data_IF_706508502706
#
_entry.id   IF_706508502706
#
_cell.length_a   1.000
_cell.length_b   1.000
_cell.length_c   1.000
_cell.angle_alpha   90.00
_cell.angle_beta   90.00
_cell.angle_gamma   90.00
#
_symmetry.space_group_name_H-M   'P 1'
#
loop_
_entity.id
_entity.type
_entity.pdbx_description
1 polymer ?
#
# COMPACT_ATOMS: atom_id res chain seq x y z
N UNK A 1 -17.78 10.10 11.45
CA UNK A 1 -17.35 10.49 10.16
C UNK A 1 -17.35 12.02 9.38
N UNK A 2 -16.23 11.87 8.36
CA UNK A 2 -16.30 13.19 7.77
C UNK A 2 -17.49 13.31 6.77
N UNK A 3 -17.91 14.18 6.69
CA UNK A 3 -19.14 14.17 5.96
C UNK A 3 -18.41 15.03 4.24
N UNK A 4 -17.15 15.25 4.07
CA UNK A 4 -16.76 16.02 2.66
C UNK A 4 -15.24 15.71 2.86
N UNK A 5 -14.66 15.75 1.62
CA UNK A 5 -13.36 16.03 1.43
C UNK A 5 -12.58 17.00 2.14
N UNK A 6 -13.32 18.05 2.14
CA UNK A 6 -12.82 19.58 2.23
C UNK A 6 -12.31 19.21 3.95
N UNK A 7 -12.67 18.62 4.81
CA UNK A 7 -12.91 17.63 6.29
C UNK A 7 -11.30 17.29 6.28
N UNK A 8 -10.62 16.56 5.76
CA UNK A 8 -9.50 16.17 5.57
C UNK A 8 -8.51 17.00 5.61
N UNK A 9 -7.40 17.43 6.42
CA UNK A 9 -6.63 18.42 6.48
C UNK A 9 -4.93 17.45 5.50
N UNK A 10 -4.38 18.60 5.07
CA UNK A 10 -2.54 18.18 4.35
C UNK A 10 -1.82 17.08 5.65
N UNK A 11 -1.30 15.66 5.47
CA UNK A 11 -0.55 15.51 6.42
C UNK A 11 -1.60 14.75 7.83
N UNK A 12 -2.74 14.32 6.99
CA UNK A 12 -3.65 13.66 8.38
C UNK A 12 -3.75 12.30 7.95
N UNK A 13 -3.36 11.23 9.12
CA UNK A 13 -3.58 9.89 9.43
C UNK A 13 -4.51 9.96 8.98
N UNK A 14 -4.79 8.42 7.64
CA UNK A 14 -5.89 7.88 7.63
C UNK A 14 -5.27 6.43 7.96
N UNK A 15 -6.88 5.78 8.85
CA UNK A 15 -6.48 4.48 9.39
C UNK A 15 -7.87 3.62 8.18
N UNK A 16 -7.42 2.56 7.58
CA UNK A 16 -8.50 1.44 7.02
C UNK A 16 -8.94 0.45 8.03
N UNK A 17 -9.63 -0.06 7.46
CA UNK A 17 -10.85 -0.86 7.94
C UNK A 17 -9.69 -2.33 8.82
N UNK A 18 -9.15 -1.73 10.25
CA UNK A 18 -8.25 -2.78 10.36
C UNK A 18 -9.13 -4.27 10.62
N UNK A 19 -10.13 -4.08 10.79
CA UNK A 19 -11.17 -5.72 10.85
C UNK A 19 -10.57 -6.36 8.85
N UNK A 20 -11.08 -5.60 8.29
CA UNK A 20 -10.76 -6.03 6.83
C UNK A 20 -9.11 -6.80 6.65
N UNK A 21 -8.88 -5.69 6.90
CA UNK A 21 -7.19 -5.92 7.05
C UNK A 21 -6.61 -7.55 7.50
N UNK A 22 -7.33 -7.48 8.90
CA UNK A 22 -6.90 -9.04 9.57
C UNK A 22 -7.18 -9.87 8.41
N UNK A 23 -9.05 -10.01 7.82
CA UNK A 23 -9.20 -10.74 7.14
C UNK A 23 -8.70 -11.07 5.96
N UNK A 24 -8.00 -10.54 5.17
CA UNK A 24 -6.86 -10.29 4.02
C UNK A 24 -5.61 -11.22 4.39
N UNK A 25 -5.39 -10.76 5.98
CA UNK A 25 -4.04 -11.29 5.99
C UNK A 25 -4.29 -12.73 6.61
N UNK A 26 -5.15 -12.61 6.95
CA UNK A 26 -6.01 -14.71 7.42
C UNK A 26 -6.11 -15.11 6.11
N UNK A 27 -6.88 -14.94 5.01
CA UNK A 27 -6.56 -15.43 3.55
C UNK A 27 -5.60 -15.85 2.85
N UNK A 28 -4.48 -14.69 2.97
CA UNK A 28 -3.25 -14.92 2.72
C UNK A 28 -2.43 -16.40 3.46
N UNK A 29 -2.55 -16.25 4.96
CA UNK A 29 -2.25 -17.19 5.48
C UNK A 29 -2.73 -18.40 5.04
N UNK A 30 -3.90 -18.50 5.33
CA UNK A 30 -4.29 -19.80 4.30
C UNK A 30 -4.29 -20.46 3.44
N UNK A 31 -3.58 -18.94 2.33
CA UNK A 31 -3.30 -19.63 0.68
C UNK A 31 -2.06 -19.74 0.74
N UNK A 32 -0.76 -19.72 1.57
CA UNK A 32 0.02 -20.29 1.98
C UNK A 32 1.12 -18.85 1.40
N UNK A 33 0.61 -17.81 0.92
CA UNK A 33 1.33 -16.45 1.25
C UNK A 33 1.68 -15.46 2.27
N UNK A 34 2.54 -15.31 2.58
CA UNK A 34 3.22 -14.30 3.91
C UNK A 34 2.91 -12.76 3.06
N UNK A 35 1.79 -11.74 3.68
CA UNK A 35 1.49 -10.79 3.52
C UNK A 35 2.35 -9.72 5.13
N UNK A 36 2.78 -8.67 4.84
CA UNK A 36 2.90 -7.57 5.87
C UNK A 36 2.33 -6.17 5.68
N UNK A 37 1.86 -6.34 7.32
CA UNK A 37 0.95 -5.17 7.31
C UNK A 37 1.87 -3.99 7.42
N UNK A 38 1.85 -2.74 6.92
CA UNK A 38 3.16 -1.46 6.42
C UNK A 38 2.39 -0.22 6.52
N UNK A 39 2.59 0.73 6.95
CA UNK A 39 2.47 2.19 7.22
C UNK A 39 3.18 2.73 5.83
N UNK A 40 2.20 3.81 4.85
CA UNK A 40 2.61 3.89 4.03
C UNK A 40 2.40 5.81 3.80
N UNK A 41 3.81 6.31 3.37
CA UNK A 41 3.22 7.48 3.34
C UNK A 41 3.14 7.72 1.66
N UNK A 42 1.79 8.95 1.45
CA UNK A 42 1.34 9.13 0.42
C UNK A 42 2.14 10.48 -0.09
N UNK A 43 3.05 10.82 -1.29
CA UNK A 43 3.21 11.44 -1.85
C UNK A 43 2.58 12.13 -3.23
N UNK A 44 2.64 13.65 -3.57
CA UNK A 44 1.82 13.78 -4.64
C UNK A 44 2.34 13.39 -5.99
N UNK A 45 3.61 12.89 -5.93
CA UNK A 45 4.52 13.05 -6.95
C UNK A 45 5.86 12.35 -6.69
N UNK A 46 6.70 11.78 -8.11
CA UNK A 46 7.87 10.82 -7.33
C UNK A 46 9.04 12.45 -7.79
N UNK A 47 8.49 13.76 -8.45
CA UNK A 47 9.62 14.67 -8.00
C UNK A 47 9.38 15.08 -6.56
N UNK A 48 8.22 14.89 -5.93
CA UNK A 48 8.21 15.51 -4.42
C UNK A 48 9.04 14.79 -3.39
N UNK A 49 8.86 13.45 -4.09
CA UNK A 49 9.54 12.16 -3.06
C UNK A 49 10.73 12.70 -3.21
N UNK A 50 11.32 12.92 -3.94
CA UNK A 50 12.49 13.02 -4.82
C UNK A 50 13.16 14.17 -3.89
N UNK A 51 12.58 15.21 -3.86
CA UNK A 51 12.95 16.71 -3.09
C UNK A 51 12.51 15.93 -1.66
N UNK A 52 11.70 15.28 -1.29
CA UNK A 52 11.66 15.71 0.33
C UNK A 52 11.57 14.14 0.61
N UNK A 53 12.47 13.54 0.18
CA UNK A 53 12.70 12.12 1.16
C UNK A 53 13.06 12.25 2.54
N UNK A 54 14.37 13.09 2.94
CA UNK A 54 14.99 13.13 3.94
C UNK A 54 13.64 13.47 5.03
N UNK A 55 12.79 14.57 4.31
CA UNK A 55 11.78 15.16 5.45
C UNK A 55 10.20 13.90 5.44
N UNK A 56 9.98 12.41 4.16
CA UNK A 56 9.49 11.75 4.50
C UNK A 56 10.01 10.64 5.49
N UNK A 57 11.02 10.66 5.86
CA UNK A 57 11.76 9.45 6.32
C UNK A 57 11.48 9.76 7.99
N UNK A 58 11.28 11.06 8.15
CA UNK A 58 10.89 11.41 9.64
C UNK A 58 9.57 10.89 10.21
N UNK A 59 8.75 10.83 8.93
CA UNK A 59 7.56 10.51 9.16
C UNK A 59 7.52 8.56 9.77
N UNK A 60 8.57 8.06 9.95
CA UNK A 60 8.01 6.53 10.13
C UNK A 60 7.13 5.74 9.42
N UNK A 61 7.55 5.96 8.37
CA UNK A 61 6.41 5.27 7.60
C UNK A 61 7.58 4.08 6.42
N UNK A 62 6.82 2.70 6.61
CA UNK A 62 7.36 1.92 5.98
C UNK A 62 7.66 1.82 4.16
N UNK A 63 6.56 2.42 3.80
CA UNK A 63 6.60 3.06 2.35
C UNK A 63 6.27 4.19 1.73
N UNK A 64 6.62 4.16 0.47
CA UNK A 64 6.28 5.30 -0.11
C UNK A 64 5.73 5.01 -1.46
N UNK A 65 4.27 5.84 -1.64
CA UNK A 65 3.02 5.70 -2.95
C UNK A 65 2.50 6.62 -2.82
N UNK A 66 1.46 6.80 -3.91
CA UNK A 66 1.18 8.24 -4.52
C UNK A 66 -0.70 7.98 -4.33
N UNK A 67 -1.55 6.85 -3.90
CA UNK A 67 -2.71 6.50 -4.05
C UNK A 67 -3.50 5.95 -2.85
N UNK A 68 -3.02 5.38 -1.82
CA UNK A 68 -3.37 4.62 -0.43
C UNK A 68 -4.21 5.20 0.09
N UNK A 69 -3.15 6.69 0.49
CA UNK A 69 -3.88 7.61 1.44
C UNK A 69 -5.58 8.58 1.06
N UNK A 70 -5.54 8.45 -0.60
CA UNK A 70 -6.76 9.02 -1.50
C UNK A 70 -7.91 8.10 -1.11
N UNK A 71 -7.05 6.87 -1.59
CA UNK A 71 -8.08 5.27 -1.63
C UNK A 71 -9.08 5.60 -0.23
N UNK A 72 -8.13 5.35 0.67
CA UNK A 72 -8.81 4.99 2.21
C UNK A 72 -9.74 6.42 2.68
N UNK A 73 -9.52 7.59 2.61
CA UNK A 73 -10.24 8.79 2.46
C UNK A 73 -11.45 8.48 1.63
N UNK A 74 -11.66 8.37 0.50
CA UNK A 74 -12.74 7.73 -0.36
C UNK A 74 -13.69 6.86 0.48
N UNK A 75 -12.69 5.56 0.75
CA UNK A 75 -13.63 4.55 1.19
C UNK A 75 -14.37 4.95 2.55
N UNK A 76 -13.97 6.17 2.98
CA UNK A 76 -14.49 6.29 4.46
C UNK A 76 -15.42 7.00 4.23
N UNK A 77 -15.76 8.03 3.53
CA UNK A 77 -16.64 8.73 3.16
C UNK A 77 -17.71 8.05 2.55
N UNK A 78 -17.72 6.84 1.77
CA UNK A 78 -18.79 6.00 1.26
C UNK A 78 -19.20 4.50 1.91
N UNK A 79 -17.93 4.38 3.76
CA UNK A 79 -18.73 3.50 4.22
C UNK A 79 -18.05 1.93 3.98
N UNK A 80 -17.15 2.17 2.96
CA UNK A 80 -16.78 0.61 2.45
C UNK A 80 -15.47 0.37 2.78
N UNK A 81 -15.43 -0.91 3.65
CA UNK A 81 -14.42 -1.98 3.69
C UNK A 81 -13.52 -1.74 2.66
N UNK A 82 -11.84 -1.17 2.81
CA UNK A 82 -11.06 -1.16 1.82
C UNK A 82 -9.76 -1.83 2.17
N UNK A 83 -8.96 -2.30 1.31
CA UNK A 83 -7.45 -2.79 1.66
C UNK A 83 -6.74 -2.43 0.85
N UNK A 84 -5.36 -2.10 1.01
CA UNK A 84 -4.65 -1.60 -0.50
C UNK A 84 -3.28 -2.82 -0.13
N UNK A 85 -3.35 -3.57 -1.51
CA UNK A 85 -2.53 -4.37 -1.58
C UNK A 85 -1.34 -4.36 -2.55
N UNK A 86 -0.48 -4.33 -2.00
CA UNK A 86 1.25 -3.47 -2.52
C UNK A 86 2.35 -4.20 -2.89
N UNK A 87 2.70 -4.41 -3.69
CA UNK A 87 3.71 -5.04 -4.20
C UNK A 87 5.43 -3.97 -4.37
N UNK A 88 6.69 -3.93 -3.64
CA UNK A 88 7.44 -3.59 -3.44
C UNK A 88 7.90 -3.33 -5.12
N UNK A 89 8.28 -2.11 -5.44
CA UNK A 89 9.05 -2.12 -6.95
C UNK A 89 10.27 -1.81 -6.48
N UNK A 90 11.03 -0.53 -5.83
CA UNK A 90 12.21 -0.51 -5.51
C UNK A 90 12.55 0.06 -3.99
N UNK A 91 13.23 0.72 -3.76
CA UNK A 91 13.66 1.05 -2.24
C UNK A 91 14.40 2.17 -2.45
N UNK A 92 13.76 3.36 -2.40
CA UNK A 92 14.20 4.97 -2.07
C UNK A 92 15.30 4.75 -1.18
N UNK A 93 15.20 4.67 0.06
CA UNK A 93 16.17 4.81 0.98
C UNK A 93 17.07 3.86 0.46
N UNK A 94 17.96 3.44 0.04
CA UNK A 94 18.84 2.60 -0.20
C UNK A 94 19.21 2.90 -1.84
N UNK A 95 18.61 3.57 -2.42
CA UNK A 95 18.74 3.52 -4.35
C UNK A 95 18.62 2.52 -4.88
N UNK A 96 17.97 1.30 -4.58
CA UNK A 96 17.96 0.47 -5.24
C UNK A 96 16.78 0.62 -6.41
N UNK A 97 16.97 1.00 -7.27
CA UNK A 97 16.04 1.11 -8.40
C UNK A 97 14.90 0.18 -8.90
N UNK A 98 14.13 0.99 -9.87
CA UNK A 98 13.14 -0.18 -10.45
C UNK A 98 14.36 -0.79 -11.93
N UNK A 99 14.92 0.13 -12.31
CA UNK A 99 15.70 -0.31 -13.30
C UNK A 99 17.24 -1.37 -12.77
N UNK A 100 17.69 -2.27 -13.80
CA UNK A 100 18.86 -2.70 -12.43
C UNK A 100 18.32 -3.84 -11.91
N UNK A 101 17.37 -4.13 -11.74
CA UNK A 101 17.30 -5.94 -10.89
C UNK A 101 18.49 -6.67 -10.95
N UNK A 102 18.31 -7.60 -10.36
CA UNK A 102 19.06 -8.77 -10.54
C UNK A 102 17.95 -9.55 -10.94
N UNK A 103 18.29 -10.87 -11.75
CA UNK A 103 17.27 -12.10 -12.36
C UNK A 103 16.37 -12.07 -11.21
N UNK A 104 16.88 -12.13 -9.55
CA UNK A 104 16.24 -12.72 -8.85
C UNK A 104 15.12 -11.93 -7.88
N UNK A 105 15.60 -10.84 -8.61
CA UNK A 105 14.80 -9.69 -7.71
C UNK A 105 13.86 -9.37 -8.55
N UNK A 106 14.02 -9.45 -10.04
CA UNK A 106 12.59 -9.15 -11.31
C UNK A 106 11.82 -10.71 -10.94
N UNK A 107 12.38 -11.99 -10.32
CA UNK A 107 11.30 -13.09 -10.46
C UNK A 107 10.71 -12.69 -9.05
N UNK A 108 10.94 -12.52 -7.97
CA UNK A 108 10.24 -12.32 -6.87
C UNK A 108 9.31 -11.09 -7.04
N UNK A 109 9.62 -9.76 -7.71
CA UNK A 109 8.95 -8.56 -7.77
C UNK A 109 7.86 -9.52 -9.01
N UNK A 110 7.56 -10.42 -10.05
CA UNK A 110 6.72 -10.57 -11.06
C UNK A 110 5.73 -11.75 -10.13
N UNK A 111 6.27 -12.95 -9.51
CA UNK A 111 5.37 -13.22 -8.43
C UNK A 111 4.72 -12.82 -8.19
N UNK A 112 5.09 -11.45 -7.31
CA UNK A 112 4.01 -11.05 -6.21
C UNK A 112 3.07 -9.94 -7.18
N UNK A 113 3.19 -9.69 -8.27
CA UNK A 113 2.74 -8.33 -9.18
C UNK A 113 1.42 -9.90 -9.84
N UNK A 114 2.27 -10.52 -10.61
CA UNK A 114 1.41 -11.56 -11.54
C UNK A 114 0.52 -12.81 -11.05
N UNK A 115 1.11 -13.27 -9.76
CA UNK A 115 0.12 -14.24 -8.93
C UNK A 115 -0.50 -13.95 -7.24
N UNK A 116 0.89 -13.30 -6.63
CA UNK A 116 0.06 -13.10 -5.38
C UNK A 116 -1.27 -11.99 -5.53
N UNK A 117 -0.62 -10.83 -6.28
CA UNK A 117 -1.92 -10.11 -5.91
C UNK A 117 -3.16 -10.52 -6.78
N UNK A 118 -3.52 -10.92 -7.78
CA UNK A 118 -4.50 -11.34 -8.47
C UNK A 118 -5.36 -12.67 -7.73
N UNK A 119 -4.53 -13.85 -7.20
CA UNK A 119 -4.55 -14.39 -6.23
C UNK A 119 -5.63 -14.14 -5.08
N UNK A 120 -4.97 -12.89 -4.42
CA UNK A 120 -5.68 -12.38 -3.10
C UNK A 120 -6.53 -11.82 -3.51
N UNK A 121 -6.90 -10.83 -4.48
CA UNK A 121 -8.23 -10.17 -5.08
C UNK A 121 -9.21 -11.12 -4.97
N UNK A 122 -8.88 -12.14 -6.08
CA UNK A 122 -9.78 -12.99 -6.20
C UNK A 122 -10.29 -13.79 -4.89
N UNK A 123 -9.64 -14.34 -3.88
CA UNK A 123 -9.76 -14.98 -3.01
C UNK A 123 -10.50 -13.84 -1.97
N UNK A 124 -9.79 -12.75 -1.53
CA UNK A 124 -10.30 -11.82 -0.93
C UNK A 124 -12.05 -11.20 -1.27
N UNK A 125 -12.26 -11.05 -2.61
CA UNK A 125 -13.73 -10.86 -3.23
C UNK A 125 -14.26 -11.90 -3.00
N UNK A 126 -13.78 -13.38 -3.48
CA UNK A 126 -14.50 -14.63 -2.96
C UNK A 126 -15.44 -15.14 -1.20
N UNK A 127 -14.29 -14.13 -0.40
CA UNK A 127 -14.86 -14.56 1.10
C UNK A 127 -16.12 -13.82 1.24
N UNK A 128 -16.79 -13.39 0.68
CA UNK A 128 -18.16 -12.65 1.27
C UNK A 128 -19.02 -13.49 2.07
#
# INVERSE_FOLDING_TARGET
MKDSIKDFVPFERVEPDMEFINNVVGIAEESGYELKKASVFCTPSIAAEYYHLEEIKEFDTDLIEMETASLYLMADLLEMPTVALLVVSDNSATGAALVGRTEEEQRKYDYGRNVVLPTMILKTADAK
#
